data_IF_552807781954
#
_entry.id   IF_552807781954
#
_cell.length_a   1.000
_cell.length_b   1.000
_cell.length_c   1.000
_cell.angle_alpha   90.00
_cell.angle_beta   90.00
_cell.angle_gamma   90.00
#
_symmetry.space_group_name_H-M   'P 1'
#
loop_
_entity.id
_entity.type
_entity.pdbx_description
1 polymer ?
#
# COMPACT_ATOMS: atom_id res chain seq x y z
N UNK A 1 -6.93 19.67 -14.17
CA UNK A 1 -6.68 18.03 -13.45
C UNK A 1 -6.86 16.93 -14.08
N UNK A 2 -8.11 16.47 -14.77
CA UNK A 2 -8.21 15.36 -15.68
C UNK A 2 -7.62 15.20 -16.72
N UNK A 3 -7.58 16.64 -17.23
CA UNK A 3 -7.23 17.08 -18.72
C UNK A 3 -5.59 16.70 -18.61
N UNK A 4 -5.13 16.77 -17.39
CA UNK A 4 -3.32 17.15 -17.48
C UNK A 4 -2.95 15.70 -17.10
N UNK A 5 -3.58 14.91 -16.60
CA UNK A 5 -3.41 13.51 -16.42
C UNK A 5 -3.40 12.75 -17.77
N UNK A 6 -4.13 12.38 -18.25
CA UNK A 6 -4.57 12.00 -19.68
C UNK A 6 -3.66 12.99 -20.82
N UNK A 7 -2.51 13.68 -20.51
CA UNK A 7 -1.81 14.29 -21.83
C UNK A 7 -0.62 14.41 -21.21
N UNK A 8 -0.14 14.44 -19.80
CA UNK A 8 0.83 14.54 -19.57
C UNK A 8 1.55 13.30 -18.63
N UNK A 9 3.02 12.87 -18.86
CA UNK A 9 3.41 11.64 -17.91
C UNK A 9 3.76 12.17 -16.05
N UNK A 10 2.75 11.04 -15.63
CA UNK A 10 2.72 11.60 -13.74
C UNK A 10 2.95 10.40 -13.59
N UNK A 11 3.26 10.05 -12.68
CA UNK A 11 3.45 9.16 -11.23
C UNK A 11 2.32 9.26 -10.39
N UNK A 12 1.92 7.60 -10.09
CA UNK A 12 0.81 6.99 -9.76
C UNK A 12 1.32 6.85 -8.24
N UNK A 13 1.08 7.10 -7.08
CA UNK A 13 1.57 7.08 -5.64
C UNK A 13 0.13 6.36 -5.00
N UNK A 14 0.75 5.59 -4.74
CA UNK A 14 0.06 4.19 -3.54
C UNK A 14 0.38 3.91 -2.57
N UNK A 15 -0.52 4.64 -1.36
CA UNK A 15 -0.09 4.16 0.42
C UNK A 15 0.23 3.00 0.24
N UNK A 16 0.72 2.47 1.84
CA UNK A 16 1.03 1.90 2.83
C UNK A 16 -1.18 1.98 3.57
N UNK A 17 -1.51 0.83 4.29
CA UNK A 17 -2.52 0.90 4.90
C UNK A 17 -3.38 -0.50 5.05
N UNK A 18 -3.04 -1.46 4.89
CA UNK A 18 -3.58 -2.61 5.18
C UNK A 18 -4.78 -3.14 4.55
N UNK A 19 -5.62 -3.55 5.00
CA UNK A 19 -7.08 -3.67 4.55
C UNK A 19 -7.54 -2.01 4.15
N UNK A 20 -7.31 -1.16 4.26
CA UNK A 20 -7.92 -0.10 3.66
C UNK A 20 -7.20 0.02 2.28
N UNK A 21 -5.85 -0.11 2.18
CA UNK A 21 -5.17 -0.02 0.48
C UNK A 21 -6.05 -0.61 -0.67
N UNK A 22 -7.09 -1.50 0.13
CA UNK A 22 -8.15 -1.86 -0.99
C UNK A 22 -9.09 -0.60 -1.56
N UNK A 23 -9.41 0.04 -0.77
CA UNK A 23 -9.80 1.74 -1.43
C UNK A 23 -9.01 2.09 -2.64
N UNK A 24 -7.71 1.87 -2.75
CA UNK A 24 -7.36 2.29 -4.15
C UNK A 24 -7.72 1.56 -5.46
N UNK A 25 -8.59 0.04 -5.44
CA UNK A 25 -8.85 0.02 -6.21
C UNK A 25 -10.00 0.59 -6.92
N UNK A 26 -10.90 1.30 -5.74
CA UNK A 26 -11.83 2.09 -6.62
C UNK A 26 -11.35 3.62 -7.67
N UNK A 27 -10.35 4.10 -7.04
CA UNK A 27 -9.70 5.16 -7.88
C UNK A 27 -9.20 4.59 -9.07
N UNK A 28 -8.50 3.06 -9.24
CA UNK A 28 -7.99 2.56 -10.26
C UNK A 28 -9.51 2.39 -11.50
N UNK A 29 -10.24 1.69 -10.61
CA UNK A 29 -11.27 1.62 -11.45
C UNK A 29 -11.98 3.43 -12.17
N UNK A 30 -12.02 4.23 -11.56
CA UNK A 30 -12.01 5.48 -12.25
C UNK A 30 -11.18 6.01 -13.05
N UNK A 31 -10.08 5.65 -12.89
CA UNK A 31 -9.22 5.71 -14.07
C UNK A 31 -9.07 5.02 -15.31
N UNK A 32 -9.07 3.93 -14.87
CA UNK A 32 -9.87 2.83 -15.64
C UNK A 32 -11.12 3.36 -17.11
N UNK A 33 -11.74 3.63 -15.94
CA UNK A 33 -13.33 4.70 -17.24
C UNK A 33 -12.78 5.55 -17.88
N UNK A 34 -11.58 6.57 -17.29
CA UNK A 34 -11.00 8.02 -18.00
C UNK A 34 -10.40 7.40 -19.23
N UNK A 35 -9.61 6.15 -19.51
CA UNK A 35 -8.61 5.81 -19.97
C UNK A 35 -7.18 6.62 -19.73
N UNK A 36 -7.39 6.81 -18.03
CA UNK A 36 -6.15 7.47 -17.63
C UNK A 36 -5.25 6.16 -17.33
N UNK A 37 -3.60 6.55 -17.91
CA UNK A 37 -2.76 5.21 -17.51
C UNK A 37 -1.43 6.15 -16.79
N UNK A 38 -0.72 5.69 -15.75
CA UNK A 38 0.49 6.59 -15.34
C UNK A 38 1.49 5.80 -15.81
N UNK A 39 2.62 6.73 -15.77
CA UNK A 39 3.57 6.17 -16.78
C UNK A 39 4.76 6.05 -15.64
N UNK A 40 4.51 6.21 -14.37
CA UNK A 40 5.57 5.51 -13.37
C UNK A 40 4.26 5.12 -12.05
N UNK A 41 4.69 4.09 -11.49
CA UNK A 41 4.25 3.70 -10.17
C UNK A 41 4.97 3.54 -9.20
N UNK A 42 4.48 4.37 -8.03
CA UNK A 42 5.53 4.21 -6.68
C UNK A 42 4.20 3.68 -5.53
N UNK A 43 4.44 2.66 -4.81
CA UNK A 43 3.51 1.49 -3.81
C UNK A 43 4.24 1.10 -2.50
N UNK A 44 3.56 1.45 -1.92
CA UNK A 44 4.00 1.09 0.02
C UNK A 44 3.08 -0.24 0.23
N UNK A 45 3.58 -1.24 0.72
CA UNK A 45 2.51 -2.29 1.31
C UNK A 45 1.63 -2.70 0.31
N UNK A 46 0.21 -2.39 1.02
CA UNK A 46 -0.83 -2.68 0.02
C UNK A 46 -1.12 -2.16 -1.27
N UNK A 47 -0.63 -0.52 -1.47
CA UNK A 47 -0.19 -0.17 -2.38
C UNK A 47 0.53 -0.44 -3.29
N UNK A 48 1.73 -1.33 -2.92
CA UNK A 48 2.62 -2.01 -3.47
C UNK A 48 2.37 -3.35 -4.38
N UNK A 49 1.15 -3.81 -3.62
CA UNK A 49 0.85 -4.65 -4.24
C UNK A 49 0.30 -4.25 -5.65
N UNK A 50 -1.30 -3.62 -4.97
CA UNK A 50 -1.98 -3.43 -6.00
C UNK A 50 -1.35 -2.74 -7.07
N UNK A 51 -0.22 -1.80 -6.87
CA UNK A 51 0.76 -1.12 -7.96
C UNK A 51 1.28 -2.45 -8.87
N UNK A 52 2.01 -3.09 -8.71
CA UNK A 52 2.96 -4.32 -8.68
C UNK A 52 1.91 -5.05 -10.05
N UNK A 53 0.71 -5.63 -9.12
CA UNK A 53 -0.49 -6.06 -10.37
C UNK A 53 -0.74 -5.23 -11.33
N UNK A 54 -1.08 -3.54 -11.42
CA UNK A 54 -0.97 -3.13 -12.50
C UNK A 54 0.00 -2.85 -13.46
N UNK A 55 1.26 -2.94 -12.61
CA UNK A 55 2.35 -2.71 -13.33
C UNK A 55 2.89 -4.11 -14.35
N UNK A 56 2.22 -4.88 -14.56
CA UNK A 56 2.40 -6.44 -15.08
C UNK A 56 0.93 -6.38 -16.05
N UNK A 57 0.14 -5.23 -15.66
CA UNK A 57 -0.70 -5.23 -17.09
C UNK A 57 -2.43 -6.20 -16.43
N UNK A 58 -2.49 -5.98 -15.49
CA UNK A 58 -3.82 -6.28 -14.64
C UNK A 58 -4.31 -5.47 -14.57
N UNK A 59 -6.02 -5.52 -14.97
CA UNK A 59 -7.02 -4.48 -14.77
C UNK A 59 -7.61 -4.20 -13.45
N UNK A 60 -8.55 -2.85 -13.33
CA UNK A 60 -8.67 -3.21 -11.71
C UNK A 60 -9.44 -4.45 -11.57
N UNK A 61 -10.29 -5.09 -12.30
CA UNK A 61 -11.30 -6.32 -12.03
C UNK A 61 -10.13 -7.02 -11.33
N UNK A 62 -9.28 -7.75 -12.26
CA UNK A 62 -8.52 -8.53 -12.13
C UNK A 62 -7.55 -9.20 -10.75
N UNK A 63 -6.62 -7.47 -10.58
CA UNK A 63 -6.76 -7.17 -9.12
C UNK A 63 -7.65 -7.19 -8.11
N UNK A 64 -9.02 -7.06 -8.11
CA UNK A 64 -9.80 -7.42 -7.15
C UNK A 64 -10.17 -8.87 -7.19
N UNK A 65 -10.08 -9.46 -8.35
CA UNK A 65 -10.20 -10.93 -7.96
C UNK A 65 -9.07 -11.52 -6.96
N UNK A 66 -7.93 -11.17 -7.09
CA UNK A 66 -6.59 -11.74 -6.46
C UNK A 66 -6.65 -11.33 -5.02
N UNK A 67 -7.14 -10.34 -4.70
CA UNK A 67 -7.35 -9.59 -3.29
C UNK A 67 -8.43 -10.01 -2.40
N UNK A 68 -9.22 -10.41 -3.40
CA UNK A 68 -10.77 -11.40 -2.65
C UNK A 68 -10.15 -12.35 -1.99
N UNK A 69 -9.07 -13.16 -3.27
CA UNK A 69 -8.54 -14.56 -2.40
C UNK A 69 -7.81 -14.11 -1.47
N UNK A 70 -7.15 -13.19 -1.38
CA UNK A 70 -5.91 -13.03 -0.15
C UNK A 70 -7.17 -12.66 0.94
N UNK A 71 -8.17 -12.20 1.25
CA UNK A 71 -9.26 -12.09 2.20
C UNK A 71 -8.79 -13.04 3.06
N UNK A 72 -9.11 -14.46 2.08
CA UNK A 72 -9.17 -15.71 2.71
C UNK A 72 -7.46 -16.39 4.31
N UNK A 73 -6.92 -15.66 2.99
CA UNK A 73 -5.35 -16.09 3.93
C UNK A 73 -5.47 -15.01 5.24
N UNK A 74 -5.57 -13.92 5.04
CA UNK A 74 -5.98 -13.02 6.13
C UNK A 74 -7.23 -12.57 7.32
N UNK A 75 -8.10 -13.53 6.88
CA UNK A 75 -9.13 -13.87 7.87
C UNK A 75 -8.55 -14.87 8.65
N UNK A 76 -7.37 -15.44 8.45
CA UNK A 76 -6.27 -16.40 9.72
C UNK A 76 -5.90 -15.83 10.65
N UNK A 77 -5.35 -14.42 9.97
CA UNK A 77 -4.72 -12.92 10.79
C UNK A 77 -5.14 -12.94 12.84
N UNK A 78 -6.90 -13.43 12.46
CA UNK A 78 -7.60 -13.27 14.14
C UNK A 78 -7.30 -14.27 14.27
N UNK A 79 -6.74 -15.25 14.43
CA UNK A 79 -6.84 -16.08 15.01
C UNK A 79 -5.27 -16.23 15.59
N UNK A 80 -4.62 -15.05 15.04
CA UNK A 80 -2.85 -15.73 15.43
C UNK A 80 -2.65 -15.10 16.38
N UNK A 81 -3.67 -13.69 16.76
CA UNK A 81 -3.15 -12.56 17.90
C UNK A 81 -3.12 -13.03 19.40
N UNK A 82 -3.72 -14.33 19.08
CA UNK A 82 -4.24 -15.14 20.55
C UNK A 82 -2.73 -15.32 21.12
N UNK A 83 -1.51 -15.79 20.43
CA UNK A 83 -0.65 -16.37 20.71
C UNK A 83 0.83 -15.85 19.74
N UNK A 84 1.71 -15.81 20.08
CA UNK A 84 3.35 -16.04 19.56
C UNK A 84 3.09 -16.39 17.99
N UNK A 85 2.30 -16.06 16.93
CA UNK A 85 2.66 -16.28 15.57
C UNK A 85 2.81 -15.19 14.86
N UNK A 86 4.01 -15.14 14.41
CA UNK A 86 4.29 -14.66 13.38
C UNK A 86 3.56 -15.65 12.23
N UNK A 87 3.41 -14.65 11.19
CA UNK A 87 2.36 -15.25 9.91
C UNK A 87 3.75 -15.80 8.86
N UNK A 88 3.54 -16.96 9.11
CA UNK A 88 4.83 -17.33 7.94
C UNK A 88 4.61 -17.01 6.49
N UNK A 89 5.06 -16.48 5.62
CA UNK A 89 4.88 -16.22 4.47
C UNK A 89 4.54 -16.66 3.33
N UNK A 90 4.74 -18.01 3.67
CA UNK A 90 4.52 -19.17 3.00
C UNK A 90 2.96 -19.19 1.63
N UNK A 91 2.25 -19.11 2.17
CA UNK A 91 1.19 -18.82 1.50
C UNK A 91 1.06 -17.90 0.61
N UNK A 92 1.36 -16.88 0.81
CA UNK A 92 1.69 -15.56 0.69
C UNK A 92 2.85 -15.44 -0.63
N UNK A 93 3.77 -16.10 -0.16
CA UNK A 93 4.90 -16.31 -1.28
C UNK A 93 4.03 -17.14 -2.39
N UNK A 94 3.70 -18.52 -2.21
CA UNK A 94 2.42 -18.81 -3.43
C UNK A 94 1.72 -18.03 -4.23
N UNK A 95 1.02 -17.41 -3.59
CA UNK A 95 0.07 -16.88 -4.25
C UNK A 95 0.83 -15.40 -4.78
N UNK A 96 1.98 -14.80 -4.49
CA UNK A 96 3.03 -13.88 -5.58
C UNK A 96 3.25 -15.10 -6.34
N UNK A 97 4.01 -15.88 -6.16
CA UNK A 97 4.84 -17.07 -7.38
C UNK A 97 3.29 -16.94 -8.53
N UNK A 98 2.40 -17.42 -7.95
CA UNK A 98 1.19 -17.35 -8.97
C UNK A 98 0.90 -16.42 -9.82
N UNK A 99 1.13 -14.89 -9.05
CA UNK A 99 0.49 -13.82 -9.90
C UNK A 99 1.87 -13.57 -10.54
N UNK A 100 2.83 -13.45 -10.00
CA UNK A 100 4.25 -12.37 -10.48
C UNK A 100 4.93 -13.57 -11.29
N UNK A 101 5.53 -15.02 -11.32
CA UNK A 101 6.26 -15.86 -11.61
C UNK A 101 7.27 -15.45 -11.71
N UNK A 102 7.68 -15.37 -12.72
CA UNK A 102 9.09 -15.31 -13.00
C UNK A 102 9.67 -13.35 -13.67
N UNK A 103 8.51 -12.61 -13.26
CA UNK A 103 9.22 -11.36 -13.80
C UNK A 103 9.86 -10.87 -12.48
N UNK A 104 10.84 -10.09 -13.06
CA UNK A 104 11.63 -9.20 -12.54
C UNK A 104 11.02 -7.89 -12.37
N UNK A 105 11.48 -6.90 -11.24
CA UNK A 105 10.90 -5.96 -11.24
C UNK A 105 11.49 -4.51 -13.04
N UNK A 106 11.97 -4.95 -13.65
CA UNK A 106 12.21 -4.80 -14.98
C UNK A 106 11.39 -4.84 -15.95
N UNK A 107 10.60 -6.18 -15.84
CA UNK A 107 9.42 -6.83 -16.80
C UNK A 107 8.37 -6.18 -16.48
N UNK A 108 8.07 -5.25 -15.98
CA UNK A 108 6.94 -4.46 -15.70
C UNK A 108 6.78 -3.55 -17.44
N UNK A 109 5.44 -3.34 -17.69
CA UNK A 109 4.87 -2.65 -18.48
C UNK A 109 5.08 -1.07 -18.29
N UNK A 110 4.58 -0.57 -16.71
CA UNK A 110 4.67 -0.13 -16.06
C UNK A 110 5.84 0.42 -15.14
N UNK A 111 7.18 1.52 -15.29
CA UNK A 111 7.60 1.27 -14.13
C UNK A 111 7.60 1.16 -12.85
N UNK A 112 7.91 0.46 -11.86
CA UNK A 112 7.50 0.35 -10.57
C UNK A 112 8.46 0.21 -9.40
N UNK A 113 8.14 1.43 -9.01
CA UNK A 113 9.00 1.47 -7.35
C UNK A 113 8.56 0.87 -6.55
N UNK A 114 9.09 0.02 -5.32
CA UNK A 114 8.76 -0.71 -4.44
C UNK A 114 9.21 -0.53 -3.10
N UNK A 115 8.55 0.37 -1.88
CA UNK A 115 9.31 0.62 -0.74
C UNK A 115 9.23 -0.19 -0.13
N UNK A 116 10.39 -0.54 0.86
CA UNK A 116 10.63 -0.97 1.89
C UNK A 116 11.98 -0.24 2.92
N UNK A 117 11.52 -0.95 4.60
CA UNK A 117 12.72 -0.01 5.02
C UNK A 117 13.53 -1.92 5.53
N UNK A 118 14.88 -1.16 5.47
CA UNK A 118 16.33 -2.28 5.83
C UNK A 118 16.36 -2.05 7.30
N UNK A 119 16.50 -3.31 7.89
CA UNK A 119 15.78 -3.21 9.54
C UNK A 119 17.17 -3.15 10.35
N UNK A 120 17.83 -3.40 9.58
CA UNK A 120 19.52 -3.40 10.09
C UNK A 120 20.00 -1.93 10.33
N UNK A 121 19.78 -1.23 9.39
CA UNK A 121 20.12 -0.05 9.69
C UNK A 121 19.14 1.27 9.50
N UNK A 122 18.10 1.04 9.33
CA UNK A 122 16.64 1.74 9.41
C UNK A 122 16.79 2.56 8.27
N UNK A 123 17.36 2.13 6.90
CA UNK A 123 17.55 3.06 5.64
C UNK A 123 15.89 2.87 4.91
N UNK A 124 15.32 3.32 4.20
CA UNK A 124 14.86 2.95 2.88
C UNK A 124 15.30 2.53 1.94
N UNK A 125 14.77 1.67 1.43
CA UNK A 125 14.77 0.47 0.49
C UNK A 125 13.70 1.03 -0.50
N UNK A 126 14.16 1.47 -1.96
CA UNK A 126 13.36 1.29 -3.17
C UNK A 126 13.75 0.19 -4.17
N UNK A 127 12.61 -0.39 -4.20
CA UNK A 127 13.17 -1.64 -5.24
C UNK A 127 12.76 -1.02 -6.80
N UNK A 128 13.45 -0.99 -7.29
CA UNK A 128 13.19 -0.90 -9.38
C UNK A 128 13.94 -1.43 -10.16
N UNK A 129 13.66 -0.85 -11.30
CA UNK A 129 14.32 -2.03 -12.43
C UNK A 129 15.95 -1.83 -12.70
N UNK A 130 16.32 -1.24 -11.78
CA UNK A 130 17.60 -1.26 -11.67
C UNK A 130 18.25 -2.73 -10.73
N UNK A 131 16.95 -2.99 -9.76
CA UNK A 131 17.30 -3.75 -9.18
C UNK A 131 16.99 -5.60 -9.60
N UNK A 132 18.13 -6.38 -9.78
CA UNK A 132 17.73 -8.01 -10.33
C UNK A 132 17.28 -8.85 -9.27
N UNK A 133 15.66 -8.10 -8.85
CA UNK A 133 15.03 -8.88 -8.01
C UNK A 133 14.02 -9.26 -8.43
N UNK A 134 13.03 -10.50 -7.82
CA UNK A 134 11.78 -10.98 -8.29
C UNK A 134 10.63 -9.51 -8.00
N UNK A 135 9.58 -9.75 -8.57
CA UNK A 135 8.36 -8.69 -8.37
C UNK A 135 7.85 -9.53 -6.96
N UNK A 136 7.48 -10.69 -6.89
CA UNK A 136 7.08 -11.00 -5.66
C UNK A 136 7.85 -10.87 -4.08
N UNK A 137 9.39 -10.96 -4.37
CA UNK A 137 10.30 -10.81 -3.50
C UNK A 137 10.24 -9.40 -2.81
N UNK A 138 10.10 -8.44 -3.83
CA UNK A 138 10.16 -6.85 -3.51
C UNK A 138 8.31 -6.67 -2.96
N UNK A 139 7.61 -7.45 -3.41
CA UNK A 139 6.29 -7.28 -3.17
C UNK A 139 6.01 -8.09 -1.35
N UNK A 140 7.32 -8.85 -1.08
CA UNK A 140 6.98 -9.25 0.10
C UNK A 140 8.08 -8.13 1.19
N UNK A 141 8.79 -8.11 0.66
CA UNK A 141 9.52 -7.10 1.48
C UNK A 141 8.76 -5.75 1.73
N UNK A 142 8.07 -5.27 1.24
CA UNK A 142 7.26 -3.74 0.83
C UNK A 142 5.82 -3.99 2.11
N UNK A 143 5.26 -4.79 2.10
CA UNK A 143 4.68 -5.55 2.94
C UNK A 143 4.80 -6.23 3.91
N UNK A 144 5.90 -6.45 4.49
CA UNK A 144 6.52 -7.39 5.77
C UNK A 144 6.10 -6.22 7.80
N UNK A 145 4.55 -6.30 7.39
CA UNK A 145 4.13 -5.55 8.88
C UNK A 145 4.87 -6.23 10.22
N UNK A 146 6.09 -5.57 10.55
CA UNK A 146 6.72 -6.14 11.81
C UNK A 146 5.56 -6.50 13.30
N UNK A 147 6.08 -7.60 13.30
CA UNK A 147 4.97 -7.93 14.48
C UNK A 147 3.83 -8.59 13.87
N UNK A 148 3.29 -8.63 12.55
CA UNK A 148 2.36 -9.47 11.68
C UNK A 148 2.40 -10.30 10.71
N UNK A 149 3.60 -10.52 10.18
CA UNK A 149 4.08 -10.82 8.82
C UNK A 149 5.49 -10.69 9.74
N UNK A 150 6.07 -11.96 8.77
CA UNK A 150 7.54 -12.22 8.96
C UNK A 150 8.40 -11.49 7.63
N UNK A 151 9.41 -10.86 8.14
CA UNK A 151 10.31 -9.69 7.59
C UNK A 151 10.79 -10.74 6.58
N UNK A 152 11.33 -10.32 5.28
CA UNK A 152 11.59 -10.77 3.89
C UNK A 152 13.42 -10.57 3.76
N UNK A 153 13.95 -11.55 3.34
CA UNK A 153 15.88 -11.35 3.17
C UNK A 153 15.81 -11.76 1.73
N UNK A 154 16.73 -10.61 1.26
CA UNK A 154 17.26 -10.07 -0.15
C UNK A 154 18.53 -10.31 0.09
N UNK A 155 19.70 -11.02 -0.93
CA UNK A 155 21.48 -10.97 -0.89
C UNK A 155 21.75 -11.01 0.81
N UNK A 156 20.96 -11.29 2.00
CA UNK A 156 21.42 -11.53 3.36
C UNK A 156 21.04 -10.52 3.89
N UNK A 157 20.33 -9.05 3.65
CA UNK A 157 20.10 -7.93 3.85
C UNK A 157 18.11 -8.34 4.24
N UNK A 158 17.86 -7.98 5.33
CA UNK A 158 16.40 -8.18 5.99
C UNK A 158 15.33 -7.39 5.74
N UNK A 159 14.51 -7.12 5.20
CA UNK A 159 13.16 -6.19 4.99
C UNK A 159 12.03 -5.87 5.66
N UNK A 160 11.83 -4.90 6.06
CA UNK A 160 10.46 -4.63 6.74
C UNK A 160 9.49 -3.94 5.43
N UNK A 161 8.28 -3.53 6.19
CA UNK A 161 7.37 -2.49 5.23
C UNK A 161 7.93 -1.38 5.29
N UNK A 162 7.62 -0.88 4.16
CA UNK A 162 7.92 0.53 3.67
C UNK A 162 7.55 2.19 4.54
N UNK A 163 6.23 1.68 5.45
CA UNK A 163 5.67 2.62 6.58
C UNK A 163 6.96 2.69 7.39
N UNK A 164 7.28 2.47 7.82
CA UNK A 164 8.55 2.34 8.58
C UNK A 164 9.23 3.82 8.14
N UNK A 165 9.11 3.96 6.85
CA UNK A 165 10.15 5.11 6.18
C UNK A 165 9.88 6.21 5.37
N UNK A 166 8.69 5.46 4.65
CA UNK A 166 8.06 6.81 3.90
C UNK A 166 6.53 5.59 3.05
N UNK A 167 5.33 6.07 4.54
CA UNK A 167 4.52 5.28 3.69
C UNK A 167 3.69 6.04 2.23
N UNK A 168 3.63 6.90 1.76
CA UNK A 168 2.93 7.85 0.62
C UNK A 168 4.49 8.23 -0.13
N UNK A 169 4.82 7.45 -0.81
CA UNK A 169 6.23 7.63 -1.54
C UNK A 169 6.33 9.03 -2.83
N UNK A 170 6.10 10.47 -2.31
CA UNK A 170 5.68 11.46 -2.79
C UNK A 170 7.67 11.70 -3.36
N UNK A 171 8.51 11.32 -2.28
CA UNK A 171 9.60 11.16 -2.54
C UNK A 171 10.64 10.46 -3.40
N UNK A 172 9.87 9.29 -3.92
CA UNK A 172 10.27 8.58 -4.97
C UNK A 172 9.98 9.05 -6.43
N UNK A 173 8.65 10.00 -6.53
CA UNK A 173 8.07 9.78 -7.55
C UNK A 173 9.30 10.54 -8.69
N UNK A 174 9.44 10.12 -9.92
CA UNK A 174 10.25 10.49 -10.91
C UNK A 174 10.03 12.11 -11.54
N UNK A 175 8.44 11.90 -11.75
CA UNK A 175 7.46 12.86 -12.52
C UNK A 175 7.13 14.14 -11.60
N UNK A 176 7.01 15.04 -12.42
CA UNK A 176 6.57 16.75 -11.53
C UNK A 176 5.28 16.47 -10.95
N UNK A 177 4.72 15.91 -12.31
CA UNK A 177 3.23 15.86 -11.86
C UNK A 177 2.91 14.33 -11.28
N UNK A 178 2.59 14.04 -10.33
CA UNK A 178 1.52 12.96 -9.08
C UNK A 178 0.08 13.17 -8.64
N UNK A 179 0.04 11.81 -9.03
CA UNK A 179 -1.48 11.33 -8.59
C UNK A 179 -1.05 10.47 -7.51
N UNK A 180 -1.33 11.31 -6.27
CA UNK A 180 -1.48 10.01 -5.05
C UNK A 180 -2.57 9.93 -4.18
N UNK A 181 -2.66 8.69 -3.96
CA UNK A 181 -4.37 8.13 -3.41
C UNK A 181 -3.25 7.71 -1.90
N UNK A 182 -3.49 8.46 -0.67
CA UNK A 182 -3.24 8.28 0.49
C UNK A 182 -4.68 7.87 1.35
N UNK A 183 -4.82 6.34 2.18
CA UNK A 183 -5.90 5.65 2.38
C UNK A 183 -5.50 6.08 3.93
N UNK A 184 -4.23 6.28 4.58
CA UNK A 184 -4.34 7.12 5.78
C UNK A 184 -4.13 8.42 5.70
N UNK A 185 -4.36 9.15 4.37
CA UNK A 185 -5.00 10.72 4.91
C UNK A 185 -5.38 11.21 6.28
N UNK A 186 -6.17 12.16 6.19
CA UNK A 186 -6.67 13.14 7.24
C UNK A 186 -7.95 12.65 7.55
N UNK A 187 -8.92 11.92 6.07
CA UNK A 187 -9.97 11.34 6.18
C UNK A 187 -10.05 10.25 7.17
N UNK A 188 -8.51 9.33 7.20
CA UNK A 188 -8.70 7.92 7.99
C UNK A 188 -9.42 7.96 9.52
N UNK A 189 -9.06 9.46 10.04
CA UNK A 189 -9.41 9.44 11.61
C UNK A 189 -10.58 10.06 11.85
N UNK A 190 -11.18 9.37 12.88
CA UNK A 190 -12.14 10.00 13.62
C UNK A 190 -12.24 10.96 14.31
N UNK A 191 -13.36 12.04 14.82
CA UNK A 191 -13.20 13.46 15.25
C UNK A 191 -13.05 13.20 16.71
N UNK A 192 -13.84 12.40 17.89
CA UNK A 192 -14.05 11.93 18.71
C UNK A 192 -13.00 10.38 19.37
N UNK A 193 -13.07 10.42 20.70
CA UNK A 193 -12.06 9.35 21.20
C UNK A 193 -12.72 8.35 21.95
N UNK A 194 -12.67 7.25 21.68
CA UNK A 194 -13.73 5.76 22.35
C UNK A 194 -14.14 6.01 23.95
N UNK A 195 -15.40 6.23 24.23
CA UNK A 195 -15.82 6.31 25.23
C UNK A 195 -15.17 5.86 26.91
N UNK A 196 -14.31 4.61 26.26
CA UNK A 196 -13.43 4.01 27.79
C UNK A 196 -12.15 3.41 27.54
N UNK A 197 -11.21 4.76 27.08
CA UNK A 197 -9.83 5.11 26.96
C UNK A 197 -9.04 3.97 27.97
N UNK A 198 -9.59 3.32 29.22
CA UNK A 198 -8.52 2.62 30.12
C UNK A 198 -9.21 1.17 30.19
N UNK A 199 -9.70 0.51 29.02
CA UNK A 199 -9.76 -0.92 29.07
C UNK A 199 -8.86 -1.33 27.90
N UNK A 200 -8.12 -2.75 28.43
CA UNK A 200 -7.66 -3.63 27.71
C UNK A 200 -7.60 -3.45 26.16
N UNK A 201 -8.80 -3.76 25.78
CA UNK A 201 -8.96 -3.49 24.56
C UNK A 201 -8.91 -2.50 23.38
N UNK A 202 -8.87 -1.47 24.21
CA UNK A 202 -8.31 0.32 24.04
C UNK A 202 -6.80 0.24 24.00
N UNK A 203 -5.78 -0.47 24.11
CA UNK A 203 -5.13 -0.50 24.49
C UNK A 203 -4.07 -0.74 23.05
N UNK A 204 -4.47 -1.84 22.34
CA UNK A 204 -4.14 -2.08 21.31
C UNK A 204 -4.53 -1.11 20.22
N UNK A 205 -6.16 -0.54 20.15
CA UNK A 205 -6.65 0.49 19.06
C UNK A 205 -5.93 1.93 19.37
N UNK A 206 -5.23 2.01 20.62
CA UNK A 206 -4.61 3.23 20.77
C UNK A 206 -3.36 2.74 19.88
N UNK A 207 -2.38 2.02 20.26
CA UNK A 207 -1.52 1.58 19.44
C UNK A 207 -1.35 2.17 17.95
N UNK A 208 -2.41 0.96 17.45
CA UNK A 208 -3.12 1.10 15.91
C UNK A 208 -3.07 2.89 15.52
N UNK A 209 -4.10 3.52 16.60
CA UNK A 209 -3.82 5.14 16.58
C UNK A 209 -3.04 5.88 16.19
N UNK A 210 -2.01 5.12 17.24
CA UNK A 210 -0.34 5.96 17.37
C UNK A 210 0.16 5.97 16.09
N UNK A 211 0.07 4.23 15.86
CA UNK A 211 0.74 4.36 14.47
C UNK A 211 0.13 4.83 13.06
N UNK A 212 -0.69 4.61 12.69
CA UNK A 212 -1.49 5.79 12.26
C UNK A 212 -1.14 7.21 12.09
N UNK A 213 -1.46 7.82 13.24
CA UNK A 213 -0.79 9.53 13.43
C UNK A 213 0.67 9.53 13.13
N UNK A 214 1.46 8.35 13.35
CA UNK A 214 2.82 8.93 12.82
C UNK A 214 2.73 8.64 11.56
N UNK A 215 1.96 7.83 10.89
CA UNK A 215 2.42 7.46 9.12
C UNK A 215 1.88 8.63 8.70
N UNK A 216 0.08 9.28 8.93
CA UNK A 216 0.13 10.35 8.55
C UNK A 216 1.02 11.66 8.64
N UNK A 217 1.33 11.78 9.98
CA UNK A 217 2.39 12.93 9.99
C UNK A 217 3.62 13.30 9.08
N UNK A 218 4.27 11.55 8.91
CA UNK A 218 4.86 11.37 7.90
C UNK A 218 4.81 11.90 6.35
N UNK A 219 3.62 10.98 5.77
CA UNK A 219 2.61 11.24 4.85
C UNK A 219 2.75 13.31 4.81
N UNK A 220 2.53 13.66 5.32
CA UNK A 220 2.10 15.20 5.10
C UNK A 220 3.56 15.64 5.42
N UNK A 221 4.28 15.35 6.10
CA UNK A 221 5.69 15.93 6.25
C UNK A 221 6.45 15.72 4.43
N UNK A 222 6.36 15.11 4.14
CA UNK A 222 6.87 14.34 3.00
C UNK A 222 6.08 15.37 1.47
N UNK A 223 4.56 15.43 1.58
CA UNK A 223 3.64 16.06 1.07
C UNK A 223 4.02 17.76 1.18
N UNK A 224 3.94 18.28 2.48
CA UNK A 224 4.45 19.81 2.63
C UNK A 224 5.39 20.14 1.74
N UNK A 225 7.32 19.17 2.12
CA UNK A 225 8.44 19.57 1.76
C UNK A 225 8.22 19.63 0.09
N UNK A 226 7.07 18.76 -0.68
CA UNK A 226 7.33 18.32 -1.80
C UNK A 226 7.34 19.48 -2.70
N UNK A 227 7.92 19.80 -4.20
CA UNK A 227 8.64 21.26 -4.92
C UNK A 227 7.60 20.48 -6.22
N UNK A 228 6.51 19.24 -6.42
CA UNK A 228 5.93 18.63 -7.49
C UNK A 228 4.46 19.13 -6.96
N UNK A 229 3.53 19.16 -8.56
CA UNK A 229 2.16 18.97 -7.87
C UNK A 229 1.53 17.72 -8.08
N UNK A 230 1.33 18.04 -7.11
CA UNK A 230 0.16 16.75 -6.42
C UNK A 230 -1.01 16.92 -6.25
N UNK A 231 -1.53 15.92 -7.05
CA UNK A 231 -3.25 15.55 -6.77
C UNK A 231 -3.09 14.41 -5.88
N UNK A 232 -3.57 14.77 -4.50
CA UNK A 232 -3.78 13.65 -3.80
C UNK A 232 -5.43 13.65 -3.35
N UNK A 233 -5.72 12.55 -3.23
CA UNK A 233 -7.06 11.31 -3.17
C UNK A 233 -7.09 10.76 -1.73
N UNK A 234 -7.61 11.32 -1.19
CA UNK A 234 -7.75 10.68 0.43
C UNK A 234 -9.34 10.23 0.79
N UNK A 235 -9.78 9.06 0.24
CA UNK A 235 -10.66 7.94 0.38
C UNK A 235 -10.86 8.14 2.42
N UNK A 236 -12.20 8.26 2.07
CA UNK A 236 -12.97 8.22 3.55
C UNK A 236 -12.83 7.35 4.52
N UNK A 237 -11.41 6.94 5.01
CA UNK A 237 -11.37 5.42 5.58
C UNK A 237 -11.66 5.39 7.13
N UNK A 238 -12.22 6.17 7.71
CA UNK A 238 -12.86 6.60 8.94
C UNK A 238 -13.62 5.41 9.08
N UNK A 239 -13.78 4.84 10.26
CA UNK A 239 -14.57 3.70 11.05
C UNK A 239 -14.19 2.05 10.51
N UNK A 240 -12.87 1.99 9.96
CA UNK A 240 -12.23 1.12 8.93
C UNK A 240 -10.63 0.68 9.71
N UNK A 241 -10.69 -0.46 10.57
CA UNK A 241 -9.36 -1.03 11.01
C UNK A 241 -8.56 -1.44 9.84
N UNK A 242 -7.29 -1.28 10.07
CA UNK A 242 -5.76 -2.06 9.21
C UNK A 242 -5.80 -3.36 8.69
N UNK A 243 -7.01 -4.30 9.63
CA UNK A 243 -7.03 -5.40 9.17
C UNK A 243 -8.28 -5.77 8.93
N UNK A 244 -9.06 -5.49 8.67
CA UNK A 244 -10.43 -5.51 8.29
C UNK A 244 -10.71 -6.13 6.78
N UNK A 245 -9.78 -7.13 6.35
CA UNK A 245 -10.28 -7.72 5.11
C UNK A 245 -11.16 -8.11 4.82
N UNK A 246 -12.29 -8.47 5.58
CA UNK A 246 -13.54 -9.29 5.23
C UNK A 246 -14.73 -7.71 4.91
N UNK A 247 -14.58 -6.93 5.21
CA UNK A 247 -14.85 -5.81 4.28
C UNK A 247 -14.27 -4.95 3.27
N UNK A 248 -13.89 -5.80 2.30
CA UNK A 248 -13.01 -5.65 1.07
C UNK A 248 -13.90 -4.35 0.35
N UNK A 249 -15.38 -5.48 -0.10
CA UNK A 249 -16.34 -4.35 -0.56
C UNK A 249 -16.22 -3.34 -0.46
N UNK A 250 -16.87 -2.71 0.35
CA UNK A 250 -17.09 -1.70 1.12
C UNK A 250 -15.78 -0.79 1.08
N UNK A 251 -14.82 -1.36 1.35
CA UNK A 251 -13.32 -0.41 1.29
C UNK A 251 -13.41 -0.08 -0.05
N UNK A 252 -13.18 -0.86 -0.68
CA UNK A 252 -12.88 -0.60 -2.64
C UNK A 252 -13.91 0.75 -2.98
N UNK A 253 -15.23 0.52 -2.90
CA UNK A 253 -15.93 1.21 -2.80
C UNK A 253 -15.51 3.01 -2.31
N UNK A 254 -15.24 3.08 -1.31
CA UNK A 254 -14.66 4.48 -0.74
C UNK A 254 -13.84 4.90 -1.38
N UNK A 255 -13.04 4.26 -2.81
CA UNK A 255 -12.29 4.79 -3.29
C UNK A 255 -13.02 5.53 -4.87
N UNK A 256 -14.22 4.90 -4.95
CA UNK A 256 -15.04 4.88 -6.09
C UNK A 256 -15.61 6.57 -6.36
N UNK A 257 -15.56 7.53 -7.35
CA UNK A 257 -15.93 8.70 -7.80
C UNK A 257 -15.12 9.73 -7.52
N UNK A 258 -14.17 9.35 -6.58
CA UNK A 258 -13.33 10.31 -6.30
C UNK A 258 -12.25 10.99 -6.95
N UNK A 259 -12.18 10.11 -8.02
CA UNK A 259 -11.22 10.91 -9.32
C UNK A 259 -11.90 12.12 -10.25
N UNK A 260 -11.98 12.92 -10.22
CA UNK A 260 -12.96 14.12 -10.86
C UNK A 260 -12.87 15.01 -11.54
#
# INVERSE_FOLDING_TARGET
>A
MIEDLKTDNFTLVLSGGGALGIAHLGVLHDMEKQQIVPSEIVGTSMGGIIGACLSVGMNEEEIYKHIKNFTSVFNWIKFSFSGNAVIHNDKLAQIFEQIFKDKKMKDTSIPLKLIATNLLNGQKKVFDASDDVYIKDAVLCTMAIPGVFQEHIIEGETYADGFLCENLGISEASFDSILAVDVLGKNAFEETMPDNFFKTANVLEMFERSIRLLIYNQSKTHLDNSCKNVHLIEPETKGYKTFQFHKYEEIRDLGLGLLK
#
